data_IF_307008109703
#
_entry.id   IF_307008109703
#
_cell.length_a   1.000
_cell.length_b   1.000
_cell.length_c   1.000
_cell.angle_alpha   90.00
_cell.angle_beta   90.00
_cell.angle_gamma   90.00
#
_symmetry.space_group_name_H-M   'P 1'
#
loop_
_entity.id
_entity.type
_entity.pdbx_description
1 polymer ?
#
# COMPACT_ATOMS: atom_id res chain seq x y z
N UNK A 1 8.73 -4.66 -6.40
CA UNK A 1 7.96 -6.05 -6.92
C UNK A 1 6.93 -6.51 -7.75
N UNK A 2 6.77 -7.06 -8.63
CA UNK A 2 5.49 -7.48 -9.53
C UNK A 2 4.67 -8.75 -8.90
N UNK A 3 3.43 -8.95 -8.57
CA UNK A 3 2.81 -9.90 -7.66
C UNK A 3 1.45 -9.14 -8.24
N UNK A 4 1.00 -10.45 -8.55
CA UNK A 4 -0.31 -10.89 -9.20
C UNK A 4 -1.55 -10.69 -7.97
N UNK A 5 -2.16 -10.05 -7.94
CA UNK A 5 -3.21 -10.54 -6.95
C UNK A 5 -4.61 -10.97 -7.06
N UNK A 6 -5.30 -11.75 -6.74
CA UNK A 6 -6.75 -12.57 -6.77
C UNK A 6 -7.31 -12.05 -6.28
N UNK A 7 -8.75 -11.61 -6.58
CA UNK A 7 -10.07 -11.37 -6.07
C UNK A 7 -9.99 -11.48 -4.54
N UNK A 8 -10.26 -10.82 -3.36
CA UNK A 8 -10.24 -10.85 -2.13
C UNK A 8 -9.08 -11.64 -1.72
N UNK A 9 -8.09 -11.79 -2.18
CA UNK A 9 -6.64 -11.76 -1.57
C UNK A 9 -6.19 -11.01 -1.08
N UNK A 10 -5.42 -11.23 0.37
CA UNK A 10 -4.58 -9.51 0.58
C UNK A 10 -3.64 -10.22 0.82
N UNK A 11 -2.21 -9.74 -0.08
CA UNK A 11 -0.73 -9.72 0.48
C UNK A 11 -0.26 -8.46 1.54
N UNK A 12 0.27 -9.22 2.19
CA UNK A 12 0.49 -7.54 3.61
C UNK A 12 2.36 -7.65 3.31
N UNK A 13 2.94 -6.52 3.16
CA UNK A 13 4.06 -6.54 2.80
C UNK A 13 4.70 -5.75 4.57
N UNK A 14 6.28 -5.64 5.21
CA UNK A 14 6.38 -5.13 5.73
C UNK A 14 6.94 -4.25 5.75
N UNK A 15 7.69 -3.07 6.18
CA UNK A 15 8.65 -2.15 5.79
C UNK A 15 9.09 -1.85 6.55
N UNK A 16 10.44 -1.60 7.00
CA UNK A 16 10.92 -0.70 8.41
C UNK A 16 11.09 0.69 7.69
N UNK A 17 10.63 1.68 8.56
CA UNK A 17 10.33 3.32 9.20
C UNK A 17 11.55 3.41 9.61
N UNK A 18 12.41 4.32 9.56
CA UNK A 18 14.06 4.50 10.37
C UNK A 18 13.64 5.96 11.23
N UNK A 19 13.87 6.20 11.75
CA UNK A 19 13.67 7.62 12.79
C UNK A 19 13.41 8.54 12.07
N UNK A 20 13.21 9.65 12.33
CA UNK A 20 13.54 11.15 11.98
C UNK A 20 12.90 11.23 10.17
N UNK A 21 11.87 10.52 10.03
CA UNK A 21 11.55 10.64 8.77
C UNK A 21 10.42 11.51 8.99
N UNK A 22 10.08 12.21 8.03
CA UNK A 22 9.48 13.02 7.50
C UNK A 22 7.65 12.78 6.51
N UNK A 23 7.94 11.68 5.62
CA UNK A 23 6.64 10.89 5.09
C UNK A 23 7.32 9.65 4.78
N UNK A 24 6.11 8.50 5.23
CA UNK A 24 6.13 7.28 4.75
C UNK A 24 4.85 7.08 3.44
N UNK A 25 5.10 7.07 2.15
CA UNK A 25 4.70 7.44 0.62
C UNK A 25 4.30 5.77 0.11
N UNK A 26 3.48 5.32 0.03
CA UNK A 26 2.76 4.27 -0.87
C UNK A 26 2.42 4.71 -2.17
N UNK A 27 2.80 3.81 -3.03
CA UNK A 27 2.68 3.99 -4.53
C UNK A 27 2.39 2.29 -5.29
N UNK A 28 1.02 2.76 -5.64
CA UNK A 28 0.60 0.95 -6.13
C UNK A 28 0.02 1.32 -7.31
N UNK A 29 0.65 0.57 -8.35
CA UNK A 29 0.52 0.84 -10.26
C UNK A 29 0.16 0.03 -10.65
N UNK A 30 -0.38 -0.21 -12.20
CA UNK A 30 -0.88 -1.17 -12.75
C UNK A 30 -0.33 -1.15 -14.07
N UNK A 31 0.33 -1.59 -14.75
CA UNK A 31 0.49 -1.36 -16.36
C UNK A 31 -0.68 -0.79 -17.14
N UNK A 32 -0.31 -0.17 -18.18
CA UNK A 32 -1.61 -0.08 -18.81
C UNK A 32 -2.13 -0.90 -19.59
N UNK A 33 -3.30 -1.13 -19.91
CA UNK A 33 -4.13 -1.91 -20.26
C UNK A 33 -4.71 -3.59 -19.65
N UNK A 34 -4.00 -3.26 -18.24
CA UNK A 34 -4.30 -4.28 -17.23
C UNK A 34 -5.52 -3.61 -16.27
N UNK A 35 -6.64 -4.66 -16.80
CA UNK A 35 -7.84 -5.03 -15.63
C UNK A 35 -7.85 -5.77 -14.60
N UNK A 36 -8.86 -5.04 -13.19
CA UNK A 36 -8.96 -5.26 -12.23
C UNK A 36 -8.52 -3.74 -11.60
N UNK A 37 -9.04 -4.16 -10.52
CA UNK A 37 -8.80 -3.02 -9.25
C UNK A 37 -8.71 -3.74 -7.76
N UNK A 38 -7.33 -2.92 -7.00
CA UNK A 38 -7.21 -3.08 -6.11
C UNK A 38 -7.14 -1.98 -4.79
N UNK A 39 -7.01 -2.48 -3.76
CA UNK A 39 -7.10 -1.50 -2.59
C UNK A 39 -6.09 -1.38 -1.76
N UNK A 40 -4.98 -0.59 -1.13
CA UNK A 40 -3.95 -0.26 -0.25
C UNK A 40 -4.52 -0.24 1.17
N UNK A 41 -4.27 -0.37 2.03
CA UNK A 41 -4.30 -0.25 3.53
C UNK A 41 -2.60 0.22 4.19
N UNK A 42 -2.17 0.96 4.85
CA UNK A 42 -1.08 1.15 5.59
C UNK A 42 -1.07 1.41 7.08
N UNK A 43 -0.81 0.81 8.23
CA UNK A 43 -0.80 1.15 9.36
C UNK A 43 0.66 0.58 9.62
N UNK A 44 1.17 1.29 10.67
CA UNK A 44 2.43 1.70 11.67
C UNK A 44 2.00 0.57 13.06
N UNK A 45 3.33 0.28 13.58
CA UNK A 45 3.16 -0.55 14.66
C UNK A 45 2.89 -2.12 14.65
N UNK A 46 1.70 -2.20 13.74
CA UNK A 46 1.25 -3.48 13.61
C UNK A 46 0.08 -3.83 12.42
N UNK A 47 0.37 -5.08 12.01
CA UNK A 47 0.03 -5.58 10.62
C UNK A 47 -1.77 -5.62 11.16
N UNK A 48 -2.47 -4.70 10.01
CA UNK A 48 -3.66 -4.80 10.08
C UNK A 48 -4.20 -6.03 10.09
N UNK A 49 -5.17 -6.85 10.71
CA UNK A 49 -6.50 -7.77 10.55
C UNK A 49 -7.27 -7.44 9.71
N UNK A 50 -7.78 -6.24 9.92
CA UNK A 50 -9.42 -5.88 9.37
C UNK A 50 -8.57 -4.42 8.68
N UNK A 51 -9.15 -3.89 7.31
CA UNK A 51 -9.14 -3.06 6.48
C UNK A 51 -9.18 -1.95 6.96
N UNK A 52 -10.25 -1.66 8.52
CA UNK A 52 -10.95 -0.67 9.08
C UNK A 52 -9.88 0.00 9.90
N UNK A 53 -8.56 -0.46 10.55
CA UNK A 53 -7.75 0.13 11.76
C UNK A 53 -6.80 0.59 10.87
N UNK A 54 -6.44 1.34 10.17
CA UNK A 54 -5.46 2.29 9.42
C UNK A 54 -5.40 3.21 8.70
N UNK A 55 -3.91 4.09 8.94
CA UNK A 55 -3.58 5.09 8.95
C UNK A 55 -4.25 5.80 7.60
N UNK A 56 -3.80 4.98 6.56
CA UNK A 56 -4.29 5.86 5.39
C UNK A 56 -4.38 4.71 4.03
N UNK A 57 -5.64 5.02 3.42
CA UNK A 57 -5.88 4.22 2.53
C UNK A 57 -5.69 4.67 1.01
N UNK A 58 -5.82 3.80 -0.11
CA UNK A 58 -5.93 4.50 -1.54
C UNK A 58 -6.80 3.00 -2.38
N UNK A 59 -7.73 3.54 -3.25
CA UNK A 59 -8.21 3.05 -4.26
C UNK A 59 -7.92 2.74 -5.49
N UNK A 60 -7.53 2.19 -6.15
CA UNK A 60 -7.31 1.86 -7.65
C UNK A 60 -8.72 2.45 -8.66
N UNK A 61 -9.60 2.27 -8.05
CA UNK A 61 -11.00 2.63 -8.91
C UNK A 61 -11.18 4.05 -9.15
N UNK A 62 -10.64 4.82 -7.91
CA UNK A 62 -10.85 5.95 -7.49
C UNK A 62 -9.46 6.92 -8.35
N UNK A 63 -8.35 6.53 -8.13
CA UNK A 63 -7.47 7.32 -8.82
C UNK A 63 -6.27 6.14 -8.65
N UNK A 64 -5.66 6.26 -10.00
CA UNK A 64 -4.26 5.64 -10.48
C UNK A 64 -3.19 6.87 -10.92
N UNK A 65 -2.02 6.27 -10.53
CA UNK A 65 -1.57 5.26 -9.14
C UNK A 65 -2.49 5.66 -8.11
N UNK A 66 -2.15 4.09 -7.25
CA UNK A 66 -3.07 4.59 -5.75
C UNK A 66 -2.05 5.00 -5.04
N UNK A 67 -2.27 6.28 -4.69
CA UNK A 67 -1.26 7.00 -3.58
C UNK A 67 -1.46 6.84 -2.26
N UNK A 68 -1.09 6.31 -1.17
CA UNK A 68 -1.57 6.78 -0.22
C UNK A 68 0.20 7.43 0.52
N UNK A 69 -0.19 8.20 1.38
CA UNK A 69 1.18 9.16 2.17
C UNK A 69 0.56 9.56 3.80
N UNK A 70 1.54 9.23 4.61
CA UNK A 70 1.39 9.63 5.86
C UNK A 70 2.60 10.40 6.61
N UNK A 71 2.08 11.47 6.83
CA UNK A 71 3.19 12.31 7.44
C UNK A 71 3.70 12.39 8.65
N UNK A 72 4.62 12.49 9.36
CA UNK A 72 5.68 12.36 10.11
C UNK A 72 5.58 10.88 10.77
N UNK A 73 5.89 9.88 10.16
CA UNK A 73 5.51 8.48 10.38
C UNK A 73 6.23 8.17 11.77
N UNK A 74 5.51 7.07 12.25
CA UNK A 74 6.04 6.59 13.48
C UNK A 74 7.32 5.85 12.99
N UNK A 75 8.77 5.74 13.72
CA UNK A 75 9.34 4.71 13.99
C UNK A 75 9.11 3.39 14.11
N UNK A 76 9.58 2.45 13.54
CA UNK A 76 9.76 0.92 13.51
C UNK A 76 8.61 0.26 12.47
N UNK A 77 8.28 -0.74 12.31
CA UNK A 77 7.47 -1.62 11.59
C UNK A 77 6.25 -0.86 10.86
N UNK A 78 5.98 -0.72 9.49
CA UNK A 78 4.72 -0.31 8.94
C UNK A 78 3.94 -1.20 8.09
N UNK A 79 2.98 -1.70 8.17
CA UNK A 79 2.82 -2.52 7.35
C UNK A 79 1.38 -2.35 6.41
N UNK A 80 1.99 -2.41 4.92
CA UNK A 80 1.20 -2.47 3.82
C UNK A 80 0.62 -3.54 3.36
N UNK A 81 -0.92 -3.29 3.23
CA UNK A 81 -1.59 -4.45 3.03
C UNK A 81 -2.22 -4.06 1.33
N UNK A 82 -2.10 -4.99 0.73
CA UNK A 82 -2.85 -4.71 -0.88
C UNK A 82 -3.74 -5.76 -0.81
N UNK A 83 -5.25 -5.05 -0.98
CA UNK A 83 -6.55 -6.27 -1.59
C UNK A 83 -6.89 -6.39 -3.15
N UNK A 84 -7.44 -7.68 -3.40
CA UNK A 84 -7.71 -7.42 -4.46
C UNK A 84 -9.06 -6.82 -4.63
N UNK A 85 -9.63 -6.35 -5.28
CA UNK A 85 -10.93 -5.70 -5.36
C UNK A 85 -11.34 -6.89 -6.80
N UNK A 86 -10.73 -6.88 -7.76
CA UNK A 86 -10.78 -8.09 -8.91
C UNK A 86 -9.36 -8.46 -9.09
N UNK A 87 -9.34 -9.69 -10.24
CA UNK A 87 -8.02 -9.70 -10.84
C UNK A 87 -7.30 -9.01 -11.10
N UNK A 88 -6.38 -8.55 -10.49
CA UNK A 88 -4.89 -8.17 -11.02
C UNK A 88 -3.88 -8.66 -11.22
N UNK A 89 -3.45 -9.09 -12.73
CA UNK A 89 -2.07 -10.20 -13.02
C UNK A 89 -1.08 -9.26 -12.85
N UNK A 90 -0.70 -8.27 -12.86
CA UNK A 90 0.52 -7.19 -12.77
C UNK A 90 0.44 -6.02 -11.73
N UNK A 91 0.72 -5.95 -10.63
CA UNK A 91 0.58 -4.67 -9.76
C UNK A 91 2.55 -4.62 -9.53
N UNK A 92 2.83 -3.08 -9.64
CA UNK A 92 3.80 -2.36 -9.25
C UNK A 92 3.24 -1.72 -7.51
N UNK A 93 4.47 -2.34 -6.66
CA UNK A 93 3.92 -1.47 -5.62
C UNK A 93 5.36 -0.76 -5.25
N UNK A 94 5.79 0.44 -5.04
CA UNK A 94 6.32 1.07 -4.42
C UNK A 94 6.38 1.74 -3.42
N UNK A 95 7.54 1.67 -1.92
CA UNK A 95 7.38 2.72 -0.48
C UNK A 95 8.38 3.33 -1.13
N UNK A 96 8.51 4.59 -0.58
CA UNK A 96 9.42 6.10 0.06
C UNK A 96 9.49 6.14 1.03
N UNK A 97 10.36 6.48 1.77
CA UNK A 97 10.48 6.66 3.00
C UNK A 97 11.03 8.08 3.10
N UNK A 98 10.91 8.80 2.86
CA UNK A 98 11.52 10.07 2.93
C UNK A 98 11.67 11.33 4.18
N UNK A 99 12.80 12.09 4.32
CA UNK A 99 13.40 12.65 5.15
C UNK A 99 12.95 14.48 4.53
N UNK A 100 12.89 14.70 3.52
CA UNK A 100 12.30 16.23 3.54
C UNK A 100 11.23 15.53 2.61
#
# INVERSE_FOLDING_TARGET
>A
MTTGINQLSRTVYEVDVPAGKKRLQVTATKPAGINGQFKVYVRQGSAPEVPNAVECTADSSISLPAVCSIVNPVEGKAYVMVEGVTNVNTLSLRVDVLTK
#
